data_IF_435736798989
#
_entry.id   IF_435736798989
#
_cell.length_a   1.000
_cell.length_b   1.000
_cell.length_c   1.000
_cell.angle_alpha   90.00
_cell.angle_beta   90.00
_cell.angle_gamma   90.00
#
_symmetry.space_group_name_H-M   'P 1'
#
loop_
_entity.id
_entity.type
_entity.pdbx_description
1 polymer ?
#
# COMPACT_ATOMS: atom_id res chain seq x y z
N UNK A 1 21.95 17.74 -44.74
CA UNK A 1 22.13 18.07 -43.46
C UNK A 1 21.33 17.76 -42.97
N UNK A 2 20.17 17.76 -43.51
CA UNK A 2 18.67 17.02 -42.77
C UNK A 2 18.35 16.16 -42.13
N UNK A 3 18.98 14.43 -42.83
CA UNK A 3 18.67 13.67 -42.73
C UNK A 3 19.42 13.16 -40.88
N UNK A 4 20.37 13.75 -40.70
CA UNK A 4 21.26 13.67 -39.36
C UNK A 4 20.50 14.69 -38.24
N UNK A 5 19.91 15.94 -38.31
CA UNK A 5 19.30 16.70 -37.88
C UNK A 5 17.64 16.07 -37.59
N UNK A 6 16.85 15.75 -38.60
CA UNK A 6 16.09 14.79 -38.17
C UNK A 6 16.03 13.75 -37.42
N UNK A 7 16.80 12.32 -37.66
CA UNK A 7 17.34 11.27 -36.76
C UNK A 7 17.93 12.11 -35.02
N UNK A 8 18.59 13.16 -35.20
CA UNK A 8 18.70 13.92 -34.10
C UNK A 8 17.69 14.37 -32.98
N UNK A 9 16.70 14.77 -34.09
CA UNK A 9 15.48 15.16 -33.10
C UNK A 9 14.66 14.13 -32.81
N UNK A 10 14.60 13.29 -33.32
CA UNK A 10 13.71 12.32 -33.25
C UNK A 10 14.80 11.35 -32.06
N UNK A 11 15.76 11.48 -31.46
CA UNK A 11 16.34 10.93 -30.76
C UNK A 11 16.11 11.68 -29.67
N UNK A 12 16.57 13.01 -30.02
CA UNK A 12 15.64 13.84 -28.46
C UNK A 12 14.63 14.05 -27.82
N UNK A 13 13.33 14.05 -29.03
CA UNK A 13 12.03 13.87 -28.63
C UNK A 13 11.71 12.23 -28.20
N UNK A 14 12.52 11.45 -28.44
CA UNK A 14 12.30 10.17 -27.58
C UNK A 14 13.33 10.06 -26.26
N UNK A 15 14.10 10.74 -26.01
CA UNK A 15 14.73 10.07 -25.05
C UNK A 15 14.39 11.72 -23.82
N UNK A 16 13.92 12.40 -24.00
CA UNK A 16 13.49 13.76 -23.38
C UNK A 16 12.50 13.17 -22.08
N UNK A 17 13.04 12.67 -21.13
CA UNK A 17 12.70 11.86 -19.65
C UNK A 17 11.19 13.00 -19.66
N UNK A 18 10.04 12.66 -19.87
CA UNK A 18 8.79 13.61 -19.81
C UNK A 18 8.69 13.30 -18.14
N UNK A 19 8.72 14.96 -17.74
CA UNK A 19 8.63 15.07 -16.14
C UNK A 19 7.14 14.45 -15.68
N UNK A 20 6.87 13.68 -15.69
CA UNK A 20 5.45 12.83 -14.91
C UNK A 20 5.58 13.80 -13.52
N UNK A 21 4.02 14.07 -13.54
CA UNK A 21 3.95 14.42 -11.98
C UNK A 21 4.37 13.51 -10.69
N UNK A 22 4.73 14.73 -9.74
CA UNK A 22 4.61 14.11 -8.47
C UNK A 22 3.68 13.61 -7.74
N UNK A 23 3.20 12.38 -7.56
CA UNK A 23 2.37 11.81 -6.86
C UNK A 23 3.11 11.76 -5.19
N UNK A 24 2.13 12.24 -4.38
CA UNK A 24 1.89 11.50 -2.96
C UNK A 24 0.90 10.80 -2.29
N UNK A 25 1.49 9.43 -2.10
CA UNK A 25 0.60 8.22 -1.19
C UNK A 25 0.38 8.40 -0.17
N UNK A 26 -1.00 7.88 0.50
CA UNK A 26 -1.20 8.16 1.51
C UNK A 26 -2.15 6.94 2.01
N UNK A 27 -1.42 5.80 2.01
CA UNK A 27 -2.05 4.23 2.10
C UNK A 27 -3.02 3.42 3.18
N UNK A 28 -3.45 2.89 2.44
CA UNK A 28 -3.96 1.59 3.32
C UNK A 28 -3.36 0.53 3.77
N UNK A 29 -3.04 0.04 4.72
CA UNK A 29 -2.33 -1.50 4.83
C UNK A 29 -2.88 -2.34 4.11
N UNK A 30 -2.40 -3.67 4.41
CA UNK A 30 -2.45 -5.06 3.68
C UNK A 30 -3.14 -5.00 2.32
N UNK A 31 -3.82 -5.77 2.16
CA UNK A 31 -4.50 -6.07 0.20
C UNK A 31 -5.19 -5.14 -0.26
N UNK A 32 -5.17 -3.57 0.36
CA UNK A 32 -5.16 -2.23 -0.27
C UNK A 32 -3.79 -1.79 -0.81
N UNK A 33 -2.99 -1.75 -0.10
CA UNK A 33 -1.58 -1.82 -0.14
C UNK A 33 -0.69 -2.35 -1.70
N UNK A 34 -0.89 -4.22 -1.13
CA UNK A 34 -0.49 -5.15 -2.30
C UNK A 34 -0.83 -4.71 -3.19
N UNK A 35 -2.38 -3.92 -3.72
CA UNK A 35 -3.02 -3.72 -4.75
C UNK A 35 -2.13 -2.75 -5.40
N UNK A 36 -2.28 -1.45 -4.39
CA UNK A 36 -1.46 -0.07 -4.91
C UNK A 36 -0.67 -0.09 -5.30
N UNK A 37 0.65 -1.19 -5.03
CA UNK A 37 2.05 -1.12 -4.76
C UNK A 37 2.61 -1.81 -6.38
N UNK A 38 1.31 -2.30 -7.16
CA UNK A 38 1.53 -3.02 -8.49
C UNK A 38 1.31 -1.50 -9.34
N UNK A 39 0.07 -0.56 -8.94
CA UNK A 39 -0.44 0.68 -9.49
C UNK A 39 1.07 1.63 -9.79
N UNK A 40 1.54 1.72 -8.67
CA UNK A 40 2.59 2.52 -8.11
C UNK A 40 4.09 1.93 -9.32
N UNK A 41 4.62 1.23 -8.70
CA UNK A 41 4.90 0.26 -10.20
C UNK A 41 5.43 0.70 -11.43
N UNK A 42 3.93 1.12 -11.92
CA UNK A 42 3.63 1.24 -13.08
C UNK A 42 3.58 2.56 -13.84
N UNK A 43 3.34 3.42 -12.16
CA UNK A 43 3.26 5.10 -12.03
C UNK A 43 4.99 5.33 -12.38
N UNK A 44 5.80 4.42 -11.56
CA UNK A 44 6.96 4.96 -11.76
C UNK A 44 7.51 4.12 -12.98
N UNK A 45 7.49 3.70 -13.27
CA UNK A 45 7.89 2.69 -15.26
C UNK A 45 7.46 4.17 -15.84
N UNK A 46 6.69 4.98 -15.89
CA UNK A 46 6.01 5.79 -16.84
C UNK A 46 6.82 7.21 -16.37
N UNK A 47 7.41 7.09 -15.18
CA UNK A 47 8.49 8.45 -14.89
C UNK A 47 7.78 9.44 -14.01
N UNK A 48 6.94 8.93 -13.41
CA UNK A 48 5.90 9.64 -11.96
C UNK A 48 7.41 9.55 -10.94
N UNK A 49 7.50 10.45 -10.13
CA UNK A 49 8.24 10.26 -9.18
C UNK A 49 7.02 10.68 -8.14
N UNK A 50 7.37 9.27 -7.06
CA UNK A 50 5.91 8.75 -5.99
C UNK A 50 6.97 8.97 -4.62
N UNK A 51 6.19 9.40 -3.73
CA UNK A 51 6.51 9.55 -1.90
C UNK A 51 5.04 8.65 -1.40
N UNK A 52 5.57 7.95 -0.81
CA UNK A 52 4.40 7.00 0.07
C UNK A 52 4.61 7.33 1.27
N UNK A 53 3.59 7.86 2.23
CA UNK A 53 3.26 7.80 3.62
C UNK A 53 3.33 6.67 4.24
N UNK A 54 4.00 6.37 5.47
CA UNK A 54 4.29 4.92 6.19
C UNK A 54 4.23 5.07 7.43
N UNK A 55 3.45 4.41 8.40
CA UNK A 55 3.80 3.55 9.91
C UNK A 55 5.18 3.69 9.86
N UNK A 56 5.79 3.44 11.28
CA UNK A 56 6.96 2.96 12.06
C UNK A 56 6.80 1.28 11.64
N UNK A 57 5.91 1.11 11.96
CA UNK A 57 5.64 -0.72 11.96
C UNK A 57 3.94 -0.84 10.81
N UNK A 58 4.63 -0.31 9.66
CA UNK A 58 3.70 -0.89 8.58
C UNK A 58 4.24 -2.03 8.11
N UNK A 59 3.03 -2.94 7.75
CA UNK A 59 3.44 -4.56 7.69
C UNK A 59 3.93 -4.70 6.18
N UNK A 60 3.13 -4.50 5.52
CA UNK A 60 3.80 -4.43 3.65
C UNK A 60 4.70 -3.26 2.87
N UNK A 61 4.72 -2.07 3.70
CA UNK A 61 5.26 -0.85 3.10
C UNK A 61 6.25 -0.80 3.58
N UNK A 62 7.66 -1.56 2.57
CA UNK A 62 8.77 -1.18 2.83
C UNK A 62 9.26 0.72 2.97
N UNK A 63 10.25 0.72 4.18
CA UNK A 63 10.84 1.85 3.86
C UNK A 63 11.61 2.25 3.22
N UNK A 64 12.06 1.19 1.95
CA UNK A 64 13.41 1.38 1.13
C UNK A 64 12.58 0.63 -0.15
N UNK A 65 12.60 1.25 -0.95
CA UNK A 65 11.78 0.66 -2.33
C UNK A 65 12.77 1.05 -3.59
N UNK A 66 13.06 0.55 -4.70
CA UNK A 66 13.58 1.10 -6.04
C UNK A 66 12.09 1.88 -6.68
N UNK A 67 11.13 2.06 -6.59
CA UNK A 67 9.47 2.08 -7.23
C UNK A 67 9.28 3.92 -6.53
N UNK A 68 9.48 4.20 -5.11
CA UNK A 68 9.17 5.03 -4.44
C UNK A 68 10.21 5.49 -3.62
N UNK A 69 9.92 6.79 -2.81
CA UNK A 69 10.62 7.46 -1.80
C UNK A 69 9.22 7.04 -0.61
N UNK A 70 9.88 6.79 0.25
CA UNK A 70 9.10 6.73 1.78
C UNK A 70 9.25 8.13 2.54
N UNK A 71 8.34 8.02 3.27
CA UNK A 71 8.10 8.58 4.23
C UNK A 71 7.89 8.57 5.39
N UNK A 72 8.40 8.25 6.32
CA UNK A 72 7.84 7.10 7.37
C UNK A 72 7.80 8.44 9.09
N UNK A 73 6.16 8.51 8.93
CA UNK A 73 5.91 9.28 10.55
C UNK A 73 6.15 8.16 11.41
N UNK A 74 6.39 9.17 12.55
CA UNK A 74 6.87 8.37 13.77
C UNK A 74 5.33 7.96 14.70
N UNK A 75 5.16 7.05 14.10
CA UNK A 75 3.20 6.76 14.62
C UNK A 75 3.48 5.59 14.52
N UNK A 76 2.67 4.27 15.16
CA UNK A 76 2.72 2.98 15.41
C UNK A 76 1.00 2.71 15.28
N UNK A 77 1.06 2.15 14.08
CA UNK A 77 -0.14 1.99 13.68
C UNK A 77 -0.87 0.68 14.54
N UNK A 78 0.22 -0.64 15.40
CA UNK A 78 -0.12 -1.10 16.14
C UNK A 78 -0.63 -2.57 15.13
N UNK A 79 0.50 -2.60 14.41
CA UNK A 79 0.04 -4.48 13.98
C UNK A 79 -0.20 -5.69 14.74
N UNK A 80 -1.12 -6.15 14.93
CA UNK A 80 -1.60 -7.54 15.88
C UNK A 80 -1.49 -8.83 15.04
N UNK A 81 -0.01 -9.10 14.71
CA UNK A 81 0.21 -10.58 13.60
C UNK A 81 -0.70 -11.68 14.70
N UNK A 82 -0.70 -11.89 15.79
CA UNK A 82 -1.15 -12.89 16.66
C UNK A 82 -2.59 -13.00 16.30
N UNK A 83 -2.99 -11.45 16.34
CA UNK A 83 -4.77 -11.66 16.41
C UNK A 83 -4.72 -11.58 15.02
N UNK A 84 -4.46 -11.69 13.86
CA UNK A 84 -4.20 -12.05 11.70
C UNK A 84 -4.51 -13.89 11.99
N UNK A 85 -2.79 -13.89 12.72
CA UNK A 85 -3.04 -15.77 12.83
C UNK A 85 -3.63 -15.90 13.62
N UNK A 86 -4.28 -15.94 14.61
CA UNK A 86 -5.72 -16.80 15.70
C UNK A 86 -6.57 -16.23 14.60
N UNK A 87 -7.22 -15.50 14.64
CA UNK A 87 -8.70 -15.49 13.03
C UNK A 87 -8.51 -15.81 11.75
N UNK A 88 -6.80 -15.69 11.21
CA UNK A 88 -7.37 -16.80 10.20
C UNK A 88 -7.08 -18.49 10.62
N UNK A 89 -6.67 -19.09 11.14
CA UNK A 89 -6.67 -20.53 11.68
C UNK A 89 -8.10 -20.93 12.37
N UNK A 90 -8.83 -19.66 13.46
CA UNK A 90 -10.49 -20.26 13.39
C UNK A 90 -11.42 -19.59 12.59
N UNK A 91 -11.14 -18.71 11.50
CA UNK A 91 -12.19 -19.26 10.23
C UNK A 91 -11.81 -20.22 9.51
N UNK A 92 -10.65 -21.05 9.23
CA UNK A 92 -10.76 -22.09 8.66
C UNK A 92 -11.07 -23.01 9.66
N UNK A 93 -11.22 -23.21 10.75
CA UNK A 93 -11.70 -24.35 11.41
C UNK A 93 -13.26 -24.24 11.68
N UNK A 94 -13.83 -22.97 12.00
CA UNK A 94 -15.13 -22.59 11.00
C UNK A 94 -15.53 -23.26 9.97
N UNK A 95 -15.04 -23.35 8.96
CA UNK A 95 -15.29 -23.66 7.61
C UNK A 95 -15.07 -25.10 7.74
N UNK A 96 -14.14 -25.50 8.04
CA UNK A 96 -13.71 -27.68 8.13
C UNK A 96 -14.41 -27.94 8.72
N UNK A 97 -14.93 -27.69 10.02
CA UNK A 97 -15.81 -27.90 11.05
C UNK A 97 -17.60 -27.48 10.90
N UNK A 98 -17.90 -26.82 9.72
CA UNK A 98 -18.67 -26.22 9.82
C UNK A 98 -19.48 -25.56 11.36
N UNK A 99 -19.03 -24.70 12.07
CA UNK A 99 -19.58 -24.51 12.60
C UNK A 99 -20.49 -23.79 12.89
N UNK A 100 -20.96 -23.08 13.76
CA UNK A 100 -22.67 -22.67 13.75
C UNK A 100 -22.11 -21.35 13.54
N UNK A 101 -23.22 -20.70 12.70
CA UNK A 101 -23.45 -19.32 12.65
C UNK A 101 -23.19 -18.06 13.40
N UNK A 102 -23.70 -18.44 14.77
CA UNK A 102 -23.03 -17.33 15.29
C UNK A 102 -21.72 -17.23 15.97
N UNK A 103 -21.12 -18.76 15.69
CA UNK A 103 -19.37 -18.01 16.17
C UNK A 103 -18.93 -17.71 14.56
N UNK A 104 -19.17 -17.96 13.59
CA UNK A 104 -19.00 -16.75 12.56
C UNK A 104 -18.75 -15.46 12.65
N UNK A 105 -20.39 -15.24 13.19
CA UNK A 105 -20.90 -13.60 13.19
C UNK A 105 -19.57 -13.29 14.45
N UNK A 106 -19.60 -13.90 16.04
CA UNK A 106 -18.71 -13.57 16.95
C UNK A 106 -17.37 -12.67 16.16
N UNK A 107 -16.91 -14.13 15.39
CA UNK A 107 -15.63 -13.84 14.81
C UNK A 107 -15.24 -12.74 14.10
N UNK A 108 -16.44 -12.43 12.96
CA UNK A 108 -16.56 -11.05 12.18
C UNK A 108 -16.59 -9.89 12.94
N UNK A 109 -17.65 -9.96 13.67
CA UNK A 109 -17.39 -9.06 14.91
C UNK A 109 -16.32 -8.87 15.71
N UNK A 110 -15.26 -9.15 16.17
CA UNK A 110 -13.83 -9.34 16.49
C UNK A 110 -13.44 -8.33 15.12
N UNK A 111 -13.47 -9.20 14.25
CA UNK A 111 -12.30 -8.47 12.86
C UNK A 111 -13.11 -7.07 12.75
N UNK A 112 -14.27 -6.83 13.04
CA UNK A 112 -14.90 -5.43 12.77
C UNK A 112 -14.29 -4.35 13.75
N UNK A 113 -14.50 -4.98 15.07
CA UNK A 113 -13.74 -3.70 15.90
C UNK A 113 -12.20 -3.76 15.87
N UNK A 114 -11.37 -4.59 15.35
CA UNK A 114 -9.95 -4.11 14.80
C UNK A 114 -9.69 -3.62 13.80
N UNK A 115 -10.56 -3.62 12.58
CA UNK A 115 -10.50 -2.84 11.74
C UNK A 115 -11.27 -1.23 12.00
N UNK A 116 -12.09 -1.20 12.67
CA UNK A 116 -12.30 -0.21 13.33
C UNK A 116 -11.30 1.30 13.96
N UNK A 117 -10.45 0.31 14.96
CA UNK A 117 -9.47 0.79 15.68
C UNK A 117 -7.97 1.30 14.96
N UNK A 118 -8.00 0.34 13.50
CA UNK A 118 -7.01 0.82 12.69
C UNK A 118 -7.35 1.82 12.02
N UNK A 119 -8.49 1.93 11.31
CA UNK A 119 -9.08 2.90 10.69
C UNK A 119 -9.14 4.53 11.43
N UNK A 120 -9.49 4.51 12.50
CA UNK A 120 -9.14 5.38 14.29
C UNK A 120 -7.91 5.66 13.63
N UNK A 121 -6.98 5.17 13.84
CA UNK A 121 -5.28 5.18 14.24
C UNK A 121 -4.81 5.94 12.50
N UNK A 122 -5.28 5.31 11.98
CA UNK A 122 -5.08 5.98 10.55
C UNK A 122 -5.33 7.72 9.91
N UNK A 123 -6.48 7.90 10.76
CA UNK A 123 -7.35 8.92 10.80
C UNK A 123 -6.47 10.16 11.62
N UNK A 124 -6.04 9.45 13.15
CA UNK A 124 -5.40 10.08 13.82
C UNK A 124 -3.88 10.24 13.23
N UNK A 125 -3.27 9.87 12.70
CA UNK A 125 -2.11 10.03 12.03
C UNK A 125 -1.82 10.79 11.18
N UNK A 126 -2.90 11.21 10.40
CA UNK A 126 -3.33 12.29 9.26
C UNK A 126 -3.48 13.95 10.15
N UNK A 127 -3.47 13.94 11.75
CA UNK A 127 -3.62 15.29 12.14
C UNK A 127 -2.35 15.35 13.34
N UNK A 128 -1.01 14.34 12.85
CA UNK A 128 0.47 15.01 13.33
C UNK A 128 0.53 16.06 12.03
#
# INVERSE_FOLDING_TARGET
>A
MDFIFAVSSIILTLTFPVHCGKILVFPHEGSHWVNMNILLRELHSRGHQITVIRALDSWFISETSPHYVSMTVPFLLGGDDEFYRSFVSNQLQIRRQRKSAWTRFKLDMELKEKFSEMHRKICEMLII
#
